data_IF_194505070718
#
_entry.id   IF_194505070718
#
_cell.length_a   1.000
_cell.length_b   1.000
_cell.length_c   1.000
_cell.angle_alpha   90.00
_cell.angle_beta   90.00
_cell.angle_gamma   90.00
#
_symmetry.space_group_name_H-M   'P 1'
#
loop_
_entity.id
_entity.type
_entity.pdbx_description
1 polymer ?
#
# COMPACT_ATOMS: atom_id res chain seq x y z
N UNK A 1 -8.56 21.43 23.13
CA UNK A 1 -7.91 19.73 22.80
C UNK A 1 -9.54 18.81 23.00
N UNK A 2 -9.60 17.90 22.33
CA UNK A 2 -10.88 17.30 22.47
C UNK A 2 -11.16 16.08 23.25
N UNK A 3 -9.83 15.83 24.35
CA UNK A 3 -9.50 14.49 24.76
C UNK A 3 -10.55 14.19 25.81
N UNK A 4 -11.35 14.91 26.25
CA UNK A 4 -12.66 14.82 27.52
C UNK A 4 -13.70 14.14 26.60
N UNK A 5 -13.80 14.74 25.14
CA UNK A 5 -15.25 14.11 24.26
C UNK A 5 -14.78 12.77 23.89
N UNK A 6 -13.52 12.22 23.67
CA UNK A 6 -13.19 10.85 23.18
C UNK A 6 -12.66 9.91 24.04
N UNK A 7 -12.55 10.27 25.21
CA UNK A 7 -12.23 9.65 26.43
C UNK A 7 -13.52 8.72 26.72
N UNK A 8 -14.79 9.23 26.50
CA UNK A 8 -15.99 8.26 26.70
C UNK A 8 -15.40 6.93 25.95
N UNK A 9 -15.16 6.14 25.18
CA UNK A 9 -14.57 5.23 24.48
C UNK A 9 -13.21 5.21 24.05
N UNK A 10 -12.13 5.05 25.09
CA UNK A 10 -10.80 5.17 25.41
C UNK A 10 -10.88 3.54 24.12
N UNK A 11 -9.80 3.70 23.76
CA UNK A 11 -8.99 2.98 22.20
C UNK A 11 -9.65 3.12 21.55
N UNK A 12 -10.97 3.59 20.80
CA UNK A 12 -12.24 3.37 19.90
C UNK A 12 -10.89 4.44 18.56
N UNK A 13 -10.79 4.12 17.36
CA UNK A 13 -10.42 4.53 16.12
C UNK A 13 -11.44 4.88 15.61
N UNK A 14 -12.09 4.20 15.06
CA UNK A 14 -13.30 4.89 14.82
C UNK A 14 -15.01 4.39 15.73
N UNK A 15 -15.46 5.64 16.25
CA UNK A 15 -16.85 5.71 16.86
C UNK A 15 -18.11 4.99 15.84
N UNK A 16 -19.14 4.37 16.51
CA UNK A 16 -20.17 3.76 15.79
C UNK A 16 -20.59 5.20 14.81
N UNK A 17 -20.96 6.27 15.88
CA UNK A 17 -21.89 7.09 14.77
C UNK A 17 -20.95 7.74 13.98
N UNK A 18 -19.46 7.19 13.59
CA UNK A 18 -18.95 7.75 12.29
C UNK A 18 -19.61 6.70 11.34
N UNK A 19 -20.31 5.78 11.58
CA UNK A 19 -20.63 5.08 10.32
C UNK A 19 -22.15 5.93 10.10
N UNK A 20 -22.54 7.03 10.15
CA UNK A 20 -23.47 7.93 9.74
C UNK A 20 -23.49 8.97 9.02
N UNK A 21 -21.49 9.23 9.13
CA UNK A 21 -20.82 10.08 8.09
C UNK A 21 -20.89 9.42 6.57
N UNK A 22 -20.52 10.44 5.64
CA UNK A 22 -20.36 9.65 4.43
C UNK A 22 -19.17 9.06 4.24
N UNK A 23 -18.75 8.21 3.93
CA UNK A 23 -17.53 7.76 3.62
C UNK A 23 -16.46 8.17 2.59
N UNK A 24 -15.14 8.52 2.99
CA UNK A 24 -14.86 8.82 1.78
C UNK A 24 -14.49 8.20 0.28
N UNK A 25 -15.01 8.78 -1.08
CA UNK A 25 -14.10 7.65 -1.97
C UNK A 25 -13.38 7.17 -2.86
N UNK A 26 -13.12 6.32 -3.50
CA UNK A 26 -12.19 5.50 -3.98
C UNK A 26 -11.18 6.24 -4.81
N UNK A 27 -12.14 8.06 -5.16
CA UNK A 27 -11.41 8.62 -5.98
C UNK A 27 -10.84 9.91 -5.69
N UNK A 28 -11.14 10.11 -3.93
CA UNK A 28 -10.49 11.04 -3.14
C UNK A 28 -9.54 11.31 -3.79
N UNK A 29 -9.09 12.64 -3.88
CA UNK A 29 -7.63 12.83 -4.45
C UNK A 29 -6.59 13.09 -3.33
N UNK A 30 -6.96 12.68 -1.85
CA UNK A 30 -5.87 12.71 -0.28
C UNK A 30 -6.13 11.22 -0.54
N UNK A 31 -6.46 10.16 -1.05
CA UNK A 31 -6.71 8.76 -1.33
C UNK A 31 -5.38 8.44 -2.22
N UNK A 32 -5.84 9.40 -3.52
CA UNK A 32 -5.06 9.08 -4.80
C UNK A 32 -3.46 9.06 -4.23
N UNK A 33 -3.11 10.91 -3.48
CA UNK A 33 -1.92 10.87 -2.70
C UNK A 33 -1.41 9.86 -1.87
N UNK A 34 -2.03 9.61 -1.14
CA UNK A 34 -1.15 8.40 -0.42
C UNK A 34 -1.15 7.31 -1.15
N UNK A 35 -1.82 6.66 -1.92
CA UNK A 35 -1.09 5.49 -3.27
C UNK A 35 -0.01 5.93 -4.09
N UNK A 36 -0.13 7.81 -4.48
CA UNK A 36 0.89 7.85 -5.13
C UNK A 36 2.51 7.94 -4.03
N UNK A 37 2.43 8.11 -2.40
CA UNK A 37 3.47 8.12 -1.72
C UNK A 37 3.69 6.52 -1.37
N UNK A 38 3.00 5.54 -1.70
CA UNK A 38 2.97 3.91 -2.19
C UNK A 38 3.95 3.68 -2.91
N UNK A 39 3.39 4.32 -4.16
CA UNK A 39 4.45 3.82 -5.38
C UNK A 39 5.72 4.58 -5.07
N UNK A 40 6.18 5.56 -4.98
CA UNK A 40 7.38 6.72 -4.42
C UNK A 40 8.25 5.27 -3.41
N UNK A 41 7.39 5.07 -2.49
CA UNK A 41 8.03 3.94 -1.92
C UNK A 41 8.78 3.17 -2.39
N UNK A 42 7.81 2.38 -3.49
CA UNK A 42 8.20 1.07 -3.96
C UNK A 42 9.66 1.48 -5.02
N UNK A 43 9.36 2.80 -5.68
CA UNK A 43 10.97 3.39 -6.45
C UNK A 43 12.02 3.65 -5.49
N UNK A 44 11.64 4.14 -4.31
CA UNK A 44 12.78 4.27 -3.25
C UNK A 44 13.60 2.50 -2.98
N UNK A 45 12.99 1.55 -2.71
CA UNK A 45 13.18 0.42 -1.86
C UNK A 45 13.65 -0.25 -3.39
N UNK A 46 13.55 -0.04 -4.82
CA UNK A 46 14.28 -0.70 -6.07
C UNK A 46 15.86 0.11 -5.67
N UNK A 47 15.64 1.58 -5.64
CA UNK A 47 16.68 1.98 -5.39
C UNK A 47 17.44 1.42 -4.28
N UNK A 48 17.16 1.53 -3.38
CA UNK A 48 18.19 1.33 -2.22
C UNK A 48 18.71 -0.30 -2.26
N UNK A 49 18.33 -1.27 -2.78
CA UNK A 49 18.44 -2.53 -3.29
C UNK A 49 19.32 -2.53 -4.76
N UNK A 50 19.46 -1.36 -5.06
CA UNK A 50 20.06 -1.21 -6.41
C UNK A 50 19.34 -2.25 -7.56
N UNK A 51 18.39 -2.78 -7.74
CA UNK A 51 17.44 -3.16 -8.53
C UNK A 51 17.21 -2.23 -9.68
N UNK A 52 16.65 -2.16 -10.79
CA UNK A 52 16.06 -1.30 -11.67
C UNK A 52 15.00 -0.91 -11.27
N UNK A 53 14.72 0.83 -11.07
CA UNK A 53 14.28 1.76 -10.24
C UNK A 53 12.33 1.34 -10.57
N UNK A 54 12.53 1.30 -12.35
CA UNK A 54 11.02 1.75 -13.14
C UNK A 54 10.83 0.33 -14.18
N UNK A 55 11.71 -0.47 -14.03
CA UNK A 55 11.65 -1.26 -15.06
C UNK A 55 11.77 -2.53 -14.65
N UNK A 56 11.01 -3.46 -15.22
CA UNK A 56 11.23 -5.08 -14.14
C UNK A 56 12.62 -5.58 -14.72
N UNK A 57 13.67 -6.24 -13.86
CA UNK A 57 14.86 -6.42 -14.25
C UNK A 57 14.69 -7.74 -14.95
N UNK A 58 15.28 -7.51 -16.29
CA UNK A 58 14.62 -7.97 -17.20
C UNK A 58 16.11 -9.44 -17.29
N UNK A 59 15.30 -10.42 -16.76
CA UNK A 59 16.37 -11.59 -16.29
C UNK A 59 16.29 -12.34 -17.68
N UNK A 60 17.48 -12.74 -18.19
CA UNK A 60 17.21 -13.73 -19.09
C UNK A 60 16.94 -15.29 -18.66
N UNK A 61 16.06 -15.68 -19.94
CA UNK A 61 15.78 -17.29 -19.63
C UNK A 61 17.11 -18.07 -18.80
N UNK A 62 18.38 -17.76 -18.88
CA UNK A 62 19.51 -18.28 -18.48
C UNK A 62 19.95 -17.64 -16.79
N UNK A 63 19.32 -17.38 -16.79
CA UNK A 63 19.59 -16.68 -14.54
C UNK A 63 17.90 -17.16 -14.10
N UNK A 64 17.24 -17.25 -14.98
CA UNK A 64 15.62 -17.70 -14.09
C UNK A 64 15.37 -19.40 -13.94
N UNK A 65 15.40 -19.82 -12.62
CA UNK A 65 14.83 -21.26 -12.22
C UNK A 65 13.64 -21.62 -12.89
N UNK A 66 13.00 -22.32 -13.46
CA UNK A 66 11.63 -22.90 -13.68
C UNK A 66 11.60 -24.15 -13.12
N UNK A 67 10.62 -24.48 -12.38
CA UNK A 67 10.23 -25.89 -11.86
C UNK A 67 9.59 -26.48 -13.17
N UNK A 68 10.61 -27.34 -13.72
CA UNK A 68 9.81 -28.24 -15.09
C UNK A 68 8.57 -29.51 -14.24
N UNK A 69 7.62 -29.01 -14.61
CA UNK A 69 6.31 -30.25 -14.78
C UNK A 69 6.44 -30.99 -15.95
N UNK A 70 6.89 -32.22 -16.10
CA UNK A 70 6.53 -33.33 -16.90
C UNK A 70 5.30 -33.36 -17.09
N UNK A 71 4.88 -34.10 -18.38
CA UNK A 71 3.17 -34.65 -18.48
C UNK A 71 3.54 -35.69 -18.64
N UNK A 72 2.72 -36.74 -17.58
CA UNK A 72 2.81 -38.36 -17.18
C UNK A 72 1.44 -38.21 -17.92
#
# INVERSE_FOLDING_TARGET
MMTGRQGRATFQFLPDEARSLPPPKLTDPRLAFVGFLGYCSGLIDNAIRRRPVLLADKKTYGEVFEEFHPVR
#
